data_IF_508055429390
#
_entry.id   IF_508055429390
#
_cell.length_a   1.000
_cell.length_b   1.000
_cell.length_c   1.000
_cell.angle_alpha   90.00
_cell.angle_beta   90.00
_cell.angle_gamma   90.00
#
_symmetry.space_group_name_H-M   'P 1'
#
loop_
_entity.id
_entity.type
_entity.pdbx_description
1 polymer ?
#
# COMPACT_ATOMS: atom_id res chain seq x y z
N UNK A 1 -30.61 12.83 25.17
CA UNK A 1 -29.55 13.13 24.05
C UNK A 1 -27.98 13.27 24.64
N UNK A 2 -27.30 12.70 23.81
CA UNK A 2 -26.25 12.38 24.65
C UNK A 2 -24.89 13.92 24.25
N UNK A 3 -25.72 15.21 23.79
CA UNK A 3 -25.26 16.24 23.17
C UNK A 3 -24.88 16.60 22.05
N UNK A 4 -24.87 15.40 21.14
CA UNK A 4 -24.43 15.59 19.72
C UNK A 4 -25.37 16.03 18.57
N UNK A 5 -24.36 17.37 18.38
CA UNK A 5 -25.10 18.00 17.11
C UNK A 5 -24.10 17.44 15.97
N UNK A 6 -25.54 17.01 14.59
CA UNK A 6 -24.93 16.58 12.97
C UNK A 6 -25.04 17.99 12.40
N UNK A 7 -24.21 17.91 12.00
CA UNK A 7 -23.72 18.81 11.00
C UNK A 7 -23.54 18.85 9.45
N UNK A 8 -24.91 19.49 8.90
CA UNK A 8 -24.50 18.73 7.41
C UNK A 8 -23.84 19.18 5.98
N UNK A 9 -23.85 20.76 6.83
CA UNK A 9 -22.81 21.54 6.08
C UNK A 9 -21.56 21.19 6.10
N UNK A 10 -20.91 20.83 4.83
CA UNK A 10 -19.72 20.82 4.87
C UNK A 10 -18.26 21.35 5.11
N UNK A 11 -17.49 21.61 5.95
CA UNK A 11 -16.37 22.28 5.88
C UNK A 11 -15.70 22.72 4.81
N UNK A 12 -15.45 24.13 4.72
CA UNK A 12 -15.18 24.57 3.78
C UNK A 12 -14.06 25.77 3.48
N UNK A 13 -13.47 25.70 4.58
CA UNK A 13 -12.15 26.67 5.18
C UNK A 13 -12.05 26.74 6.65
N UNK A 14 -11.48 27.34 7.11
CA UNK A 14 -11.24 28.18 8.45
C UNK A 14 -11.20 29.45 8.62
N UNK A 15 -12.03 30.11 9.60
CA UNK A 15 -11.90 31.73 9.76
C UNK A 15 -11.33 31.89 11.37
N UNK A 16 -10.45 32.73 11.16
CA UNK A 16 -9.82 32.97 12.47
C UNK A 16 -9.24 31.55 14.17
N UNK A 17 -8.99 30.41 12.71
CA UNK A 17 -8.42 29.10 12.95
C UNK A 17 -9.34 28.05 13.67
N UNK A 18 -10.94 28.52 13.61
CA UNK A 18 -12.12 28.12 13.58
C UNK A 18 -12.67 27.16 12.25
N UNK A 19 -13.05 26.15 12.64
CA UNK A 19 -13.96 26.04 11.03
C UNK A 19 -15.30 26.20 10.38
N UNK A 20 -14.65 26.53 8.92
CA UNK A 20 -15.90 27.23 7.95
C UNK A 20 -17.06 26.44 7.69
N UNK A 21 -18.23 27.07 8.20
CA UNK A 21 -18.95 25.73 6.79
C UNK A 21 -19.51 26.03 5.53
N UNK A 22 -20.02 25.50 4.55
CA UNK A 22 -20.39 25.79 3.45
C UNK A 22 -21.73 27.13 3.73
N UNK A 23 -22.75 26.92 4.48
CA UNK A 23 -23.55 27.82 4.97
C UNK A 23 -23.23 29.02 5.80
N UNK A 24 -21.58 29.45 6.14
CA UNK A 24 -21.42 30.14 6.32
C UNK A 24 -21.16 30.19 7.85
N UNK A 25 -22.10 29.55 8.88
CA UNK A 25 -21.35 29.22 10.15
C UNK A 25 -19.97 29.03 10.08
N UNK A 26 -19.55 29.57 11.62
CA UNK A 26 -18.29 29.04 11.83
C UNK A 26 -18.27 28.42 13.00
N UNK A 27 -17.89 27.36 13.67
CA UNK A 27 -17.73 26.44 14.14
C UNK A 27 -16.86 26.91 15.62
N UNK A 28 -17.67 26.75 16.33
CA UNK A 28 -16.14 27.09 18.31
C UNK A 28 -16.34 25.78 19.01
N UNK A 29 -15.28 24.94 18.37
CA UNK A 29 -14.53 23.71 18.89
C UNK A 29 -13.94 24.03 19.07
N UNK A 30 -12.98 23.10 20.52
CA UNK A 30 -11.70 23.42 21.01
C UNK A 30 -10.57 21.91 20.34
N UNK A 31 -11.68 21.02 19.84
CA UNK A 31 -10.62 19.52 19.49
C UNK A 31 -11.27 19.39 18.07
N UNK A 32 -10.54 19.09 17.09
CA UNK A 32 -10.89 18.60 15.94
C UNK A 32 -10.13 17.04 15.59
N UNK A 33 -10.97 15.62 15.50
CA UNK A 33 -10.69 14.57 15.23
C UNK A 33 -10.83 14.38 13.64
N UNK A 34 -9.90 14.06 13.35
CA UNK A 34 -9.78 13.77 11.33
C UNK A 34 -10.05 12.04 11.55
N UNK A 35 -11.20 11.51 10.92
CA UNK A 35 -11.78 10.31 10.22
C UNK A 35 -11.61 10.05 8.64
N UNK A 36 -10.47 10.99 8.19
CA UNK A 36 -10.70 11.28 6.93
C UNK A 36 -9.95 10.09 6.37
N UNK A 37 -9.49 8.80 6.80
CA UNK A 37 -8.59 7.77 6.67
C UNK A 37 -7.19 8.28 6.39
N UNK A 38 -6.54 7.44 5.65
CA UNK A 38 -4.78 6.78 5.34
C UNK A 38 -4.97 7.10 4.06
N UNK A 39 -3.32 6.62 3.68
CA UNK A 39 -3.10 6.62 2.54
C UNK A 39 -1.54 5.19 2.39
N UNK A 40 -1.63 4.36 1.22
CA UNK A 40 -0.68 3.87 1.49
C UNK A 40 1.00 4.21 1.33
N UNK A 41 1.56 4.13 1.76
CA UNK A 41 3.28 4.10 1.84
C UNK A 41 3.84 3.65 1.17
N UNK A 42 4.75 4.09 -0.23
CA UNK A 42 5.39 2.76 -0.92
C UNK A 42 6.89 3.50 -0.96
N UNK A 43 6.94 4.51 -0.46
CA UNK A 43 8.59 5.24 -0.47
C UNK A 43 9.68 4.37 -0.63
N UNK A 44 9.07 3.48 0.31
CA UNK A 44 10.39 2.47 0.74
C UNK A 44 10.82 1.14 -0.39
N UNK A 45 10.12 1.55 -1.16
CA UNK A 45 10.32 0.78 -2.73
C UNK A 45 10.41 1.69 -3.71
N UNK A 46 11.42 1.27 -4.05
CA UNK A 46 12.59 2.25 -5.38
C UNK A 46 12.37 1.27 -6.69
N UNK A 47 11.62 1.53 -7.39
CA UNK A 47 11.35 0.87 -8.37
C UNK A 47 9.79 1.32 -9.10
N UNK A 48 10.21 1.56 -10.62
CA UNK A 48 9.26 2.12 -11.15
C UNK A 48 8.02 1.22 -12.05
N UNK A 49 7.53 0.71 -10.79
CA UNK A 49 6.13 0.16 -10.71
C UNK A 49 5.23 0.98 -10.00
N UNK A 50 4.90 2.23 -9.90
CA UNK A 50 3.42 2.94 -9.25
C UNK A 50 2.70 3.96 -10.98
N UNK A 51 2.09 3.69 -10.36
CA UNK A 51 0.85 4.84 -11.64
C UNK A 51 1.09 6.11 -11.47
N UNK A 52 0.67 7.16 -12.00
CA UNK A 52 0.60 8.54 -11.91
C UNK A 52 -0.23 8.88 -10.27
N UNK A 53 -1.03 8.37 -9.79
CA UNK A 53 -1.73 7.86 -8.70
C UNK A 53 -0.78 7.74 -7.20
N UNK A 54 0.29 7.12 -8.10
CA UNK A 54 1.07 6.28 -6.70
C UNK A 54 0.40 5.22 -6.15
N UNK A 55 -0.26 4.06 -7.07
CA UNK A 55 -0.90 2.84 -6.98
C UNK A 55 -0.01 1.76 -7.93
N UNK A 56 0.36 0.57 -7.13
CA UNK A 56 1.26 -0.28 -7.70
C UNK A 56 0.47 -0.62 -9.05
N UNK A 57 0.85 -1.10 -10.17
CA UNK A 57 0.63 -1.67 -11.09
C UNK A 57 0.38 -3.29 -10.88
N UNK A 58 -0.31 -3.91 -10.80
CA UNK A 58 -0.62 -5.40 -10.76
C UNK A 58 -1.95 -5.50 -11.37
N UNK A 59 -1.63 -7.13 -11.49
CA UNK A 59 -2.66 -8.36 -12.16
C UNK A 59 -3.08 -8.93 -10.45
N UNK A 60 -3.81 -8.75 -9.43
CA UNK A 60 -4.46 -9.48 -8.77
C UNK A 60 -3.19 -9.54 -7.68
N UNK A 61 -2.35 -8.19 -7.53
CA UNK A 61 -1.02 -8.05 -6.78
C UNK A 61 -0.15 -8.79 -7.08
N UNK A 62 -0.06 -9.54 -8.56
CA UNK A 62 1.36 -9.75 -9.23
C UNK A 62 1.75 -8.59 -9.46
N UNK A 63 3.12 -7.70 -9.53
CA UNK A 63 3.78 -7.12 -10.61
C UNK A 63 4.48 -7.62 -11.72
N UNK A 64 3.79 -8.05 -12.87
CA UNK A 64 4.16 -8.59 -13.99
C UNK A 64 5.82 -7.85 -14.53
N UNK A 65 5.72 -7.04 -14.42
CA UNK A 65 7.05 -5.72 -14.59
C UNK A 65 8.14 -6.44 -13.72
N UNK A 66 8.16 -7.17 -12.47
CA UNK A 66 9.56 -7.26 -11.90
C UNK A 66 9.49 -8.70 -10.85
N UNK A 67 9.32 -9.78 -11.39
CA UNK A 67 8.64 -10.89 -11.43
C UNK A 67 9.50 -11.58 -9.89
N UNK A 68 8.94 -12.04 -9.14
CA UNK A 68 8.80 -11.84 -7.78
C UNK A 68 8.34 -10.95 -6.73
N UNK A 69 8.36 -10.07 -7.10
CA UNK A 69 7.19 -8.51 -6.46
C UNK A 69 5.96 -8.95 -6.32
N UNK A 70 5.17 -9.12 -5.43
CA UNK A 70 4.22 -9.24 -4.69
C UNK A 70 3.38 -8.23 -3.86
N UNK A 71 1.98 -7.91 -4.16
CA UNK A 71 1.30 -7.06 -3.11
C UNK A 71 0.09 -7.93 -2.67
N UNK A 72 -0.40 -7.68 -1.33
CA UNK A 72 -1.51 -8.11 -0.96
C UNK A 72 -2.42 -7.78 -0.05
N UNK A 73 -3.78 -7.47 0.25
CA UNK A 73 -4.46 -6.63 0.79
C UNK A 73 -4.70 -5.46 0.46
N UNK A 74 -4.68 -5.41 -0.99
CA UNK A 74 -4.66 -3.81 -1.42
C UNK A 74 -6.39 -3.48 -1.68
N UNK A 75 -6.24 -2.11 -1.67
CA UNK A 75 -8.03 -2.13 -1.81
C UNK A 75 -8.45 -1.97 -3.79
N UNK A 76 -9.71 -3.53 -3.72
CA UNK A 76 -9.94 -3.14 -4.64
C UNK A 76 -8.93 -4.65 -5.23
N UNK A 77 -8.20 -5.06 -4.71
CA UNK A 77 -7.24 -6.16 -5.24
C UNK A 77 -8.24 -7.23 -6.39
N UNK A 78 -8.90 -8.00 -5.40
CA UNK A 78 -9.40 -8.69 -6.50
C UNK A 78 -11.05 -7.88 -5.99
N UNK A 79 -11.52 -7.69 -4.85
CA UNK A 79 -12.81 -7.12 -4.40
C UNK A 79 -12.60 -5.96 -3.48
N UNK A 80 -13.66 -5.06 -3.19
CA UNK A 80 -13.25 -4.96 -2.40
C UNK A 80 -13.07 -4.93 -1.01
N UNK A 81 -13.85 -6.43 -0.36
CA UNK A 81 -13.13 -6.88 0.92
C UNK A 81 -11.83 -7.19 0.82
N UNK A 82 -10.50 -6.87 -0.28
CA UNK A 82 -9.56 -7.23 0.18
C UNK A 82 -8.03 -6.55 1.31
N UNK A 83 -8.64 -5.39 1.44
CA UNK A 83 -8.72 -4.88 2.35
C UNK A 83 -8.57 -5.18 4.26
N UNK A 84 -9.92 -6.01 3.81
CA UNK A 84 -10.52 -6.28 5.45
C UNK A 84 -9.87 -7.44 5.65
N UNK A 85 -9.91 -7.64 6.89
CA UNK A 85 -9.34 -9.02 7.75
C UNK A 85 -10.02 -9.87 7.39
N UNK A 86 -11.42 -9.95 7.40
CA UNK A 86 -12.24 -11.09 6.96
C UNK A 86 -12.35 -11.53 5.38
N UNK A 87 -11.67 -10.60 4.44
CA UNK A 87 -11.44 -10.73 3.15
C UNK A 87 -10.55 -10.84 2.68
N UNK A 88 -9.24 -10.68 3.13
CA UNK A 88 -7.82 -10.73 2.39
C UNK A 88 -7.23 -12.08 2.41
N UNK A 89 -7.93 -13.03 3.08
CA UNK A 89 -7.94 -14.23 2.86
C UNK A 89 -7.61 -15.28 1.29
N UNK A 90 -8.49 -15.05 0.71
CA UNK A 90 -8.72 -15.14 -1.33
C UNK A 90 -7.26 -14.87 -1.73
N UNK A 91 -7.20 -13.20 -1.77
CA UNK A 91 -6.11 -12.71 -2.15
C UNK A 91 -4.72 -13.26 -1.97
N UNK A 92 -4.59 -13.50 -0.47
CA UNK A 92 -3.38 -14.27 0.01
C UNK A 92 -3.48 -15.43 -0.35
N UNK A 93 -3.98 -16.37 -0.57
CA UNK A 93 -4.24 -17.91 -0.83
C UNK A 93 -3.53 -17.55 -2.68
N UNK A 94 -4.09 -16.85 -3.66
CA UNK A 94 -3.72 -16.43 -4.62
C UNK A 94 -2.63 -16.21 -4.90
N UNK A 95 -2.00 -14.96 -4.12
CA UNK A 95 -0.40 -14.95 -3.58
C UNK A 95 0.36 -16.15 -3.68
N UNK A 96 -0.02 -16.99 -2.31
CA UNK A 96 1.01 -17.74 -2.08
C UNK A 96 0.93 -18.65 -3.20
N UNK A 97 -0.24 -19.17 -3.99
CA UNK A 97 0.21 -20.43 -5.10
C UNK A 97 1.01 -19.41 -6.82
N UNK A 98 0.63 -18.11 -6.90
CA UNK A 98 1.48 -17.31 -7.73
C UNK A 98 2.92 -17.74 -7.10
N UNK A 99 3.47 -17.59 -5.84
CA UNK A 99 4.80 -17.82 -5.24
C UNK A 99 5.26 -18.98 -5.40
N UNK A 100 4.34 -20.29 -4.97
CA UNK A 100 4.98 -21.17 -5.13
C UNK A 100 4.52 -21.98 -6.52
N UNK A 101 4.15 -21.87 -7.33
CA UNK A 101 4.15 -21.73 -9.02
C UNK A 101 5.48 -21.27 -10.07
N UNK A 102 6.02 -20.24 -9.05
CA UNK A 102 6.92 -19.62 -9.09
C UNK A 102 8.96 -20.68 -9.12
N UNK A 103 8.86 -20.93 -10.33
CA UNK A 103 10.38 -22.23 -10.06
C UNK A 103 11.45 -21.05 -9.76
N UNK A 104 12.19 -21.77 -8.58
CA UNK A 104 13.18 -21.41 -8.42
C UNK A 104 14.00 -21.07 -9.21
N UNK A 105 14.76 -19.85 -9.40
CA UNK A 105 16.08 -19.23 -10.38
C UNK A 105 17.28 -20.18 -9.65
N UNK A 106 17.52 -21.08 -10.42
CA UNK A 106 18.70 -22.20 -9.67
C UNK A 106 20.02 -21.35 -9.72
N UNK A 107 19.92 -21.23 -8.19
CA UNK A 107 21.28 -20.27 -7.90
C UNK A 107 22.17 -21.10 -7.85
N UNK A 108 22.48 -22.41 -8.68
CA UNK A 108 23.16 -23.54 -8.85
C UNK A 108 24.62 -22.94 -9.50
N UNK A 109 24.65 -21.69 -10.86
CA UNK A 109 25.85 -21.87 -11.61
C UNK A 109 26.36 -20.32 -11.70
N UNK A 110 26.43 -19.65 -10.06
CA UNK A 110 27.31 -18.04 -10.14
C UNK A 110 28.51 -18.82 -9.08
N UNK A 111 28.44 -19.43 -8.11
CA UNK A 111 29.54 -19.74 -7.63
C UNK A 111 30.72 -20.86 -7.91
N UNK A 112 30.44 -20.94 -9.26
CA UNK A 112 31.30 -22.29 -9.90
C UNK A 112 32.29 -21.62 -10.78
N UNK A 113 32.56 -20.06 -10.51
CA UNK A 113 33.67 -19.47 -11.50
C UNK A 113 35.00 -19.04 -10.61
N UNK A 114 34.92 -19.06 -9.47
CA UNK A 114 36.15 -18.84 -8.47
C UNK A 114 37.01 -19.64 -8.39
N UNK A 115 37.69 -20.39 -9.76
CA UNK A 115 38.62 -21.40 -9.61
C UNK A 115 39.64 -20.68 -8.63
N UNK A 116 40.30 -21.23 -7.55
CA UNK A 116 41.61 -20.68 -6.88
C UNK A 116 42.33 -20.81 -7.86
N UNK A 117 43.33 -19.51 -7.88
CA UNK A 117 44.51 -19.22 -8.75
C UNK A 117 45.76 -18.34 -7.73
N UNK A 118 46.35 -19.08 -7.22
CA UNK A 118 47.73 -18.21 -6.84
C UNK A 118 48.10 -18.25 -5.64
N UNK A 119 48.52 -18.88 -4.67
CA UNK A 119 49.53 -18.95 -3.32
C UNK A 119 50.32 -20.22 -3.32
N UNK A 120 51.22 -20.39 -4.16
CA UNK A 120 52.70 -21.24 -4.04
C UNK A 120 53.42 -20.81 -4.85
N UNK A 121 54.83 -19.86 -4.45
CA UNK A 121 55.69 -19.83 -4.93
C UNK A 121 56.57 -18.54 -4.76
N UNK A 122 56.89 -18.30 -3.65
CA UNK A 122 58.33 -17.62 -3.24
C UNK A 122 58.40 -17.37 -1.55
#
# INVERSE_FOLDING_TARGET
>A
AAGVERVYARTVGAQDGLPMLADGRVLDVSNIIWCTGFQPNYDWIDLPIFDDDGRPIHERGVVTAVPGLYFVGLFFQSALASVLVGGVGRDAAYIAEAIANRSPVSLTNQFRSGTRQDARAA
#
